data_IF_393399138939
#
_entry.id   IF_393399138939
#
_cell.length_a   1.000
_cell.length_b   1.000
_cell.length_c   1.000
_cell.angle_alpha   90.00
_cell.angle_beta   90.00
_cell.angle_gamma   90.00
#
_symmetry.space_group_name_H-M   'P 1'
#
loop_
_entity.id
_entity.type
_entity.pdbx_description
1 polymer ?
#
# COMPACT_ATOMS: atom_id res chain seq x y z
N UNK A 1 26.04 -10.62 -37.31
CA UNK A 1 25.05 -9.92 -37.95
C UNK A 1 24.40 -9.76 -36.96
N UNK A 2 24.57 -8.26 -36.25
CA UNK A 2 24.54 -7.43 -35.10
C UNK A 2 23.25 -7.02 -34.80
N UNK A 3 22.42 -7.54 -34.37
CA UNK A 3 21.14 -7.25 -34.01
C UNK A 3 20.99 -6.34 -32.85
N UNK A 4 21.08 -4.90 -32.79
CA UNK A 4 20.56 -4.01 -31.33
C UNK A 4 18.90 -4.44 -31.20
N UNK A 5 18.34 -4.37 -29.93
CA UNK A 5 17.24 -4.85 -29.19
C UNK A 5 17.29 -3.44 -28.07
N UNK A 6 16.26 -2.91 -28.52
CA UNK A 6 15.47 -2.13 -27.17
C UNK A 6 14.30 -2.62 -26.61
N UNK A 7 14.84 -2.40 -25.36
CA UNK A 7 13.90 -3.20 -23.89
C UNK A 7 13.01 -2.10 -23.20
N UNK A 8 12.09 -1.59 -23.09
CA UNK A 8 11.42 -1.04 -22.52
C UNK A 8 10.47 -1.81 -21.30
N UNK A 9 11.36 -1.57 -20.09
CA UNK A 9 10.32 -2.06 -19.06
C UNK A 9 9.67 -1.25 -18.42
N UNK A 10 8.59 -1.05 -17.69
CA UNK A 10 7.81 -0.71 -17.07
C UNK A 10 7.60 -1.57 -15.76
N UNK A 11 8.08 -1.29 -14.02
CA UNK A 11 7.70 -1.88 -13.22
C UNK A 11 6.93 -0.70 -11.92
N UNK A 12 5.91 -1.61 -10.98
CA UNK A 12 5.57 -0.62 -10.06
C UNK A 12 6.04 -0.59 -9.11
N UNK A 13 6.69 0.58 -8.18
CA UNK A 13 7.13 0.31 -6.80
C UNK A 13 6.60 0.92 -5.79
N UNK A 14 5.77 -0.13 -5.21
CA UNK A 14 5.16 0.76 -3.83
C UNK A 14 6.15 0.92 -2.31
N UNK A 15 6.32 2.57 -2.64
CA UNK A 15 7.18 3.37 -1.22
C UNK A 15 6.23 3.02 0.12
N UNK A 16 6.89 2.59 0.91
CA UNK A 16 6.04 2.78 1.96
C UNK A 16 6.08 3.98 2.67
N UNK A 17 7.20 4.89 3.05
CA UNK A 17 7.55 5.87 3.05
C UNK A 17 6.69 7.20 2.59
N UNK A 18 5.71 6.81 1.47
CA UNK A 18 4.84 8.08 0.59
C UNK A 18 3.37 7.39 0.92
N UNK A 19 3.24 7.54 1.97
CA UNK A 19 1.59 6.90 2.30
C UNK A 19 1.08 8.19 2.73
N UNK A 20 -0.48 8.06 2.16
CA UNK A 20 -0.99 9.52 1.99
C UNK A 20 -2.59 9.19 2.75
N UNK A 21 -3.17 9.95 3.62
CA UNK A 21 -4.46 9.43 4.11
C UNK A 21 -5.55 10.05 3.21
N UNK A 22 -6.81 9.10 2.92
CA UNK A 22 -8.00 9.99 2.62
C UNK A 22 -9.05 10.06 3.50
N UNK A 23 -10.02 10.80 4.01
CA UNK A 23 -11.23 10.67 4.62
C UNK A 23 -11.92 10.52 4.06
N UNK A 24 -12.93 9.39 4.11
CA UNK A 24 -14.66 8.94 3.60
C UNK A 24 -15.49 9.37 3.99
N UNK A 25 -16.10 10.50 4.01
CA UNK A 25 -17.49 10.47 4.54
C UNK A 25 -19.06 9.94 4.87
N UNK A 26 -19.05 8.38 4.12
CA UNK A 26 -19.76 7.79 4.03
C UNK A 26 -19.37 6.87 5.30
N UNK A 27 -20.50 7.06 6.30
CA UNK A 27 -20.56 5.93 7.62
C UNK A 27 -20.82 4.42 7.34
N UNK A 28 -20.00 3.94 8.13
CA UNK A 28 -20.47 2.77 7.95
C UNK A 28 -19.67 1.51 9.17
N UNK A 29 -19.88 -0.13 9.38
CA UNK A 29 -19.32 -0.30 10.33
C UNK A 29 -17.84 -0.53 9.73
N UNK A 30 -16.73 -1.15 11.00
CA UNK A 30 -15.37 -1.32 10.73
C UNK A 30 -15.07 -1.90 9.56
N UNK A 31 -15.48 -3.27 9.31
CA UNK A 31 -15.79 -3.95 8.38
C UNK A 31 -16.18 -3.76 6.84
N UNK A 32 -17.44 -2.60 7.10
CA UNK A 32 -17.45 -1.91 5.58
C UNK A 32 -16.20 -0.99 5.39
N UNK A 33 -15.79 -0.43 5.73
CA UNK A 33 -14.79 0.76 6.17
C UNK A 33 -13.31 0.14 5.42
N UNK A 34 -13.01 -1.27 6.40
CA UNK A 34 -11.98 -1.99 5.70
C UNK A 34 -11.97 -2.74 3.99
N UNK A 35 -13.41 -3.03 4.30
CA UNK A 35 -13.76 -3.62 2.79
C UNK A 35 -13.36 -2.54 1.81
N UNK A 36 -14.03 -1.04 1.72
CA UNK A 36 -14.01 0.13 1.09
C UNK A 36 -12.74 0.72 1.00
N UNK A 37 -12.00 0.42 1.89
CA UNK A 37 -10.76 1.09 1.38
C UNK A 37 -9.55 -0.06 0.87
N UNK A 38 -9.94 -1.12 0.82
CA UNK A 38 -8.99 -2.15 0.27
C UNK A 38 -9.47 -2.27 -1.23
N UNK A 39 -10.85 -1.83 -1.64
CA UNK A 39 -11.47 -2.05 -3.23
C UNK A 39 -10.61 -0.63 -3.90
N UNK A 40 -10.89 0.66 -2.89
CA UNK A 40 -11.07 1.77 -3.75
C UNK A 40 -9.30 2.33 -3.53
N UNK A 41 -8.61 1.74 -1.82
CA UNK A 41 -7.78 2.33 -1.58
C UNK A 41 -6.57 1.30 -1.49
N UNK A 42 -5.58 1.33 -0.58
CA UNK A 42 -5.02 0.17 0.14
C UNK A 42 -5.41 -0.34 1.20
N UNK A 43 -5.66 0.11 2.45
CA UNK A 43 -6.36 -0.30 3.55
C UNK A 43 -6.87 0.71 4.37
N UNK A 44 -7.72 0.36 5.47
CA UNK A 44 -8.13 1.21 6.84
C UNK A 44 -6.70 2.18 6.96
N UNK A 45 -6.61 3.26 7.64
CA UNK A 45 -5.28 4.03 8.17
C UNK A 45 -4.39 3.31 9.05
N UNK A 46 -3.83 3.11 8.69
CA UNK A 46 -2.55 2.42 9.63
C UNK A 46 -2.03 3.36 10.16
N UNK A 47 -1.62 3.25 11.42
CA UNK A 47 -0.76 4.58 11.89
C UNK A 47 0.33 3.71 12.86
N UNK A 48 1.51 3.85 12.54
CA UNK A 48 2.59 3.68 13.27
C UNK A 48 3.68 4.51 14.08
N UNK A 49 3.46 6.07 13.36
CA UNK A 49 4.20 6.74 14.33
C UNK A 49 3.68 7.83 14.60
N UNK A 50 4.02 9.46 15.13
CA UNK A 50 3.23 10.15 15.72
C UNK A 50 3.39 10.87 14.86
N UNK A 51 3.91 10.96 13.64
CA UNK A 51 4.09 11.65 12.13
C UNK A 51 2.57 11.56 11.49
N UNK A 52 2.58 9.89 11.20
CA UNK A 52 1.26 9.34 10.94
C UNK A 52 0.20 9.62 11.33
N UNK A 53 0.13 9.79 12.71
CA UNK A 53 -0.65 10.26 13.48
C UNK A 53 -1.41 11.60 13.23
N UNK A 54 -0.59 12.71 13.30
CA UNK A 54 -0.97 13.97 12.88
C UNK A 54 -1.51 14.29 11.35
N UNK A 55 -0.73 13.27 10.37
CA UNK A 55 -1.38 13.76 9.16
C UNK A 55 -2.97 12.55 9.03
N UNK A 56 -2.96 11.72 9.79
CA UNK A 56 -4.64 11.43 9.45
C UNK A 56 -5.32 12.56 10.49
N UNK A 57 -5.33 12.61 11.59
CA UNK A 57 -5.53 14.09 12.17
C UNK A 57 -5.94 15.04 11.07
N UNK A 58 -4.87 15.76 10.48
CA UNK A 58 -4.98 16.33 9.31
C UNK A 58 -6.13 16.67 8.73
N UNK A 59 -6.39 15.08 7.75
CA UNK A 59 -7.30 15.36 6.79
C UNK A 59 -8.82 14.90 7.59
N UNK A 60 -9.00 14.80 8.70
CA UNK A 60 -10.43 14.28 9.54
C UNK A 60 -11.21 15.77 9.50
N UNK A 61 -12.60 15.91 9.20
CA UNK A 61 -12.93 17.04 9.59
C UNK A 61 -13.49 17.25 11.13
N UNK A 62 -13.50 18.55 12.16
CA UNK A 62 -14.38 18.53 13.22
C UNK A 62 -15.72 18.71 12.86
N UNK A 63 -16.44 18.54 14.13
CA UNK A 63 -16.31 17.23 15.06
C UNK A 63 -16.55 15.39 13.98
N UNK A 64 -16.11 14.88 14.24
CA UNK A 64 -16.15 13.42 14.12
C UNK A 64 -15.56 12.07 14.48
N UNK A 65 -15.89 11.57 14.74
CA UNK A 65 -15.69 10.02 15.14
C UNK A 65 -15.22 9.37 13.87
N UNK A 66 -13.79 8.80 14.02
CA UNK A 66 -13.74 8.19 12.39
C UNK A 66 -12.70 6.66 12.67
N UNK A 67 -13.04 5.42 11.51
CA UNK A 67 -12.64 4.54 12.11
C UNK A 67 -11.23 4.61 11.42
N UNK A 68 -10.30 4.08 12.22
CA UNK A 68 -8.56 3.46 11.75
C UNK A 68 -8.17 2.25 11.68
N UNK A 69 -7.27 1.64 11.23
CA UNK A 69 -6.76 0.54 10.79
C UNK A 69 -6.43 -0.73 12.10
N UNK A 70 -6.42 -0.78 13.16
CA UNK A 70 -6.18 -1.24 14.31
C UNK A 70 -7.57 -2.46 14.42
N UNK A 71 -7.30 -3.59 14.36
CA UNK A 71 -8.31 -4.65 14.76
C UNK A 71 -8.03 -5.44 15.75
N UNK A 72 -8.60 -5.74 16.54
CA UNK A 72 -7.88 -6.53 17.99
C UNK A 72 -7.97 -7.98 17.54
N UNK A 73 -7.05 -8.72 17.00
CA UNK A 73 -6.96 -10.30 16.54
C UNK A 73 -5.91 -10.27 17.95
N UNK A 74 -4.47 -9.65 17.98
CA UNK A 74 -3.37 -9.14 18.94
C UNK A 74 -3.32 -8.34 18.97
N UNK A 75 -3.92 -6.91 19.37
CA UNK A 75 -3.02 -5.40 19.43
C UNK A 75 -2.35 -5.54 18.30
N UNK A 76 -1.97 -6.37 17.31
CA UNK A 76 -1.26 -6.16 15.70
C UNK A 76 -1.97 -5.18 14.83
N UNK A 77 -1.56 -4.60 13.80
CA UNK A 77 -2.05 -3.51 12.88
C UNK A 77 -2.50 -4.63 11.82
N UNK A 78 -3.70 -4.35 11.08
CA UNK A 78 -4.06 -4.84 10.24
C UNK A 78 -2.74 -5.46 8.83
N UNK A 79 -1.73 -4.52 9.17
CA UNK A 79 -0.66 -5.25 8.49
C UNK A 79 0.37 -6.00 8.94
N UNK A 80 -0.41 -6.45 10.17
CA UNK A 80 0.97 -7.48 11.12
C UNK A 80 1.90 -6.30 11.54
N UNK A 81 2.06 -5.48 11.10
CA UNK A 81 3.22 -4.64 11.89
C UNK A 81 3.37 -4.64 13.13
N UNK A 82 4.85 -4.32 14.03
CA UNK A 82 5.66 -4.54 14.81
C UNK A 82 5.78 -3.27 15.58
N UNK A 83 4.87 -2.00 14.97
CA UNK A 83 5.37 -0.56 15.81
C UNK A 83 4.66 -0.54 16.76
N UNK A 84 5.55 0.18 18.21
CA UNK A 84 5.36 0.12 19.69
C UNK A 84 4.50 1.76 19.60
N UNK A 85 4.02 2.53 18.81
CA UNK A 85 3.46 3.72 19.24
C UNK A 85 1.85 3.66 18.57
N UNK A 86 1.49 4.08 20.27
CA UNK A 86 0.51 4.36 20.41
C UNK A 86 -0.15 5.49 20.88
N UNK A 87 -1.69 5.49 20.08
CA UNK A 87 -2.02 7.22 20.90
C UNK A 87 -3.52 6.63 21.38
N UNK A 88 -3.42 5.74 22.38
CA UNK A 88 -4.74 5.70 22.89
C UNK A 88 -5.16 6.81 24.06
N UNK A 89 -6.46 6.87 24.37
CA UNK A 89 -6.61 8.17 25.33
C UNK A 89 -6.56 7.14 26.85
N UNK A 90 -6.51 7.95 28.07
CA UNK A 90 -6.01 7.09 29.04
C UNK A 90 -7.23 6.76 29.30
N UNK A 91 -6.50 4.96 30.02
CA UNK A 91 -7.45 3.76 30.09
C UNK A 91 -7.81 2.87 29.52
N UNK A 92 -7.26 3.53 27.71
CA UNK A 92 -7.91 2.51 26.79
C UNK A 92 -6.49 1.67 26.28
N UNK A 93 -6.72 0.51 25.25
CA UNK A 93 -8.38 0.18 25.26
C UNK A 93 -8.99 -0.78 26.38
N UNK A 94 -10.28 -0.63 26.94
CA UNK A 94 -10.43 -1.10 28.10
C UNK A 94 -10.95 -2.30 28.13
N UNK A 95 -11.61 -2.33 26.12
CA UNK A 95 -12.30 -3.58 25.82
C UNK A 95 -13.75 -3.60 26.90
N UNK A 96 -14.46 -2.33 27.27
CA UNK A 96 -15.72 -2.59 27.97
C UNK A 96 -16.88 -3.97 27.22
N UNK A 97 -17.36 -4.72 28.17
CA UNK A 97 -18.35 -5.82 27.79
C UNK A 97 -17.77 -6.37 27.19
N UNK A 98 -16.45 -6.93 26.62
CA UNK A 98 -15.86 -7.80 25.69
C UNK A 98 -15.97 -7.44 24.31
N UNK A 99 -17.20 -6.14 24.00
CA UNK A 99 -17.21 -6.50 22.24
C UNK A 99 -16.71 -4.93 21.59
N UNK A 100 -15.69 -4.54 21.89
CA UNK A 100 -15.21 -3.00 21.65
C UNK A 100 -13.54 -3.60 21.09
N UNK A 101 -13.81 -3.96 20.29
CA UNK A 101 -12.76 -4.74 19.21
C UNK A 101 -12.03 -3.78 18.15
N UNK A 102 -12.40 -2.93 17.62
CA UNK A 102 -12.08 -2.02 16.27
C UNK A 102 -11.88 -0.20 16.99
N UNK A 103 -11.17 -0.11 16.25
CA UNK A 103 -10.28 1.27 17.17
C UNK A 103 -10.95 2.27 16.32
N UNK A 104 -11.24 3.83 16.61
CA UNK A 104 -11.69 5.16 15.62
C UNK A 104 -10.38 6.36 16.47
N UNK A 105 -10.41 7.11 16.01
CA UNK A 105 -10.30 8.54 15.95
C UNK A 105 -10.93 9.44 16.76
N UNK A 106 -10.89 10.21 18.12
CA UNK A 106 -11.80 10.86 18.56
C UNK A 106 -11.96 12.17 18.06
N UNK A 107 -12.46 13.05 18.78
CA UNK A 107 -12.34 14.46 18.38
C UNK A 107 -11.29 15.58 19.12
N UNK A 108 -10.64 14.90 20.05
CA UNK A 108 -9.82 14.83 20.72
C UNK A 108 -8.23 14.70 19.97
N UNK A 109 -8.42 14.16 19.28
CA UNK A 109 -6.90 13.47 18.62
C UNK A 109 -6.42 12.37 19.31
N UNK A 110 -7.11 11.32 20.45
CA UNK A 110 -7.09 10.08 20.88
C UNK A 110 -7.75 9.03 19.96
N UNK A 111 -7.19 7.81 20.60
CA UNK A 111 -7.38 6.42 19.90
C UNK A 111 -8.26 6.32 21.13
N UNK A 112 -9.85 5.61 20.63
CA UNK A 112 -10.61 4.63 21.73
C UNK A 112 -11.10 3.21 21.08
N UNK A 113 -10.95 2.49 21.34
CA UNK A 113 -11.83 1.17 21.08
C UNK A 113 -13.58 1.32 21.12
N UNK A 114 -13.94 0.92 20.57
CA UNK A 114 -15.62 0.84 20.42
C UNK A 114 -16.16 -0.77 19.35
N UNK A 115 -17.52 -0.34 19.69
CA UNK A 115 -18.17 -1.62 19.00
C UNK A 115 -17.80 -1.64 17.29
N UNK A 116 -17.72 -2.49 16.88
CA UNK A 116 -17.10 -2.39 15.64
C UNK A 116 -18.45 -2.43 14.71
N UNK A 117 -19.39 -2.34 15.11
CA UNK A 117 -21.14 -1.95 14.38
C UNK A 117 -21.74 -1.18 14.59
N UNK A 118 -20.80 -0.19 15.07
CA UNK A 118 -20.85 1.31 15.18
C UNK A 118 -21.03 1.94 13.61
N UNK A 119 -21.48 2.81 13.53
CA UNK A 119 -21.68 3.74 12.51
C UNK A 119 -20.90 4.91 12.27
N UNK A 120 -19.45 4.78 11.61
CA UNK A 120 -18.52 5.72 11.86
C UNK A 120 -17.87 6.05 10.34
N UNK A 121 -18.07 7.51 9.81
CA UNK A 121 -16.87 7.72 9.00
C UNK A 121 -15.62 7.25 8.86
N UNK A 122 -14.39 7.16 7.96
CA UNK A 122 -13.15 6.76 8.11
C UNK A 122 -12.30 7.11 7.14
N UNK A 123 -11.20 6.56 7.65
CA UNK A 123 -10.04 7.29 6.91
C UNK A 123 -9.20 5.66 6.06
N UNK A 124 -9.19 6.29 4.81
CA UNK A 124 -8.54 4.93 4.31
C UNK A 124 -6.39 5.41 4.19
N UNK A 125 -5.74 4.78 4.35
CA UNK A 125 -4.19 5.46 3.99
C UNK A 125 -4.08 4.42 2.34
N UNK A 126 -2.93 4.70 1.64
CA UNK A 126 -2.73 4.81 0.33
C UNK A 126 -1.69 5.15 -0.16
N UNK A 127 -0.98 4.00 -0.71
CA UNK A 127 0.65 3.79 -1.33
C UNK A 127 0.89 4.58 -2.28
N UNK A 128 2.01 5.33 -3.00
CA UNK A 128 2.35 5.44 -3.74
C UNK A 128 3.04 4.63 -4.83
N UNK A 129 1.96 3.82 -6.02
CA UNK A 129 2.89 3.27 -7.00
C UNK A 129 3.27 3.94 -8.00
N UNK A 130 4.98 4.00 -7.62
CA UNK A 130 5.56 4.25 -8.54
C UNK A 130 6.08 3.86 -9.95
N UNK A 131 5.55 4.59 -11.20
CA UNK A 131 6.12 3.86 -12.00
C UNK A 131 7.01 4.16 -12.70
N UNK A 132 8.44 3.38 -12.60
CA UNK A 132 9.53 3.24 -13.22
C UNK A 132 9.74 2.73 -14.46
N UNK A 133 10.05 3.60 -15.34
CA UNK A 133 10.43 3.17 -16.73
C UNK A 133 12.00 3.04 -17.39
N UNK A 134 12.66 1.60 -17.36
CA UNK A 134 14.01 1.22 -17.55
C UNK A 134 14.09 0.77 -18.83
N UNK A 135 14.91 1.67 -19.40
CA UNK A 135 15.46 1.54 -20.87
C UNK A 135 16.54 0.48 -21.13
N UNK A 136 16.89 -0.33 -21.23
CA UNK A 136 17.86 -1.05 -21.50
C UNK A 136 18.22 -1.00 -23.29
N UNK A 137 19.18 -0.82 -23.55
CA UNK A 137 19.19 -1.35 -25.17
C UNK A 137 20.95 -2.29 -24.74
N UNK A 138 20.16 -3.60 -25.69
CA UNK A 138 21.28 -4.45 -25.65
C UNK A 138 21.25 -5.08 -26.96
N UNK A 139 22.79 -5.69 -27.19
CA UNK A 139 22.88 -6.25 -28.64
C UNK A 139 22.87 -7.90 -28.36
N UNK A 140 21.89 -8.51 -29.19
CA UNK A 140 21.22 -9.78 -29.10
C UNK A 140 21.33 -10.47 -30.66
N UNK A 141 21.58 -11.80 -30.61
CA UNK A 141 21.66 -12.84 -31.53
C UNK A 141 20.29 -13.55 -31.29
N UNK A 142 19.77 -13.39 -30.04
CA UNK A 142 18.19 -14.18 -29.56
C UNK A 142 17.21 -13.77 -30.34
N UNK A 143 16.32 -14.60 -30.12
CA UNK A 143 14.57 -14.17 -31.10
C UNK A 143 13.96 -13.35 -29.92
N UNK A 144 14.33 -12.00 -29.80
CA UNK A 144 13.24 -11.43 -28.56
C UNK A 144 12.09 -11.22 -28.76
N UNK A 145 11.30 -11.65 -29.90
CA UNK A 145 10.18 -12.12 -30.22
C UNK A 145 9.34 -13.20 -29.30
N UNK A 146 9.96 -14.55 -29.34
CA UNK A 146 10.18 -15.71 -28.37
C UNK A 146 9.22 -15.45 -26.68
N UNK A 147 7.91 -15.96 -26.54
CA UNK A 147 7.56 -15.15 -25.65
C UNK A 147 8.43 -16.08 -24.47
N UNK A 148 8.74 -17.42 -24.95
CA UNK A 148 9.98 -17.67 -23.61
C UNK A 148 11.16 -17.08 -22.99
N UNK A 149 11.83 -16.56 -24.34
CA UNK A 149 12.86 -15.39 -24.08
C UNK A 149 12.49 -14.27 -22.85
N UNK A 150 11.32 -13.90 -23.86
CA UNK A 150 10.70 -13.01 -23.10
C UNK A 150 10.40 -12.89 -21.67
N UNK A 151 9.58 -14.15 -21.19
CA UNK A 151 9.77 -14.64 -19.85
C UNK A 151 10.92 -14.50 -19.35
N UNK A 152 11.99 -15.26 -19.54
CA UNK A 152 13.32 -15.48 -18.77
C UNK A 152 13.86 -14.17 -18.48
N UNK A 153 13.85 -13.08 -19.34
CA UNK A 153 14.46 -11.91 -19.04
C UNK A 153 13.63 -11.44 -18.13
N UNK A 154 12.60 -11.29 -17.79
CA UNK A 154 11.37 -10.61 -16.39
C UNK A 154 12.09 -11.30 -15.47
N UNK A 155 11.96 -12.76 -15.32
CA UNK A 155 12.36 -13.83 -14.61
C UNK A 155 13.69 -13.40 -13.61
N UNK A 156 14.68 -12.96 -14.70
CA UNK A 156 16.30 -12.77 -13.95
C UNK A 156 16.45 -11.67 -13.89
N UNK A 157 15.81 -10.33 -14.20
CA UNK A 157 15.61 -9.20 -13.72
C UNK A 157 14.91 -9.13 -12.20
N UNK A 158 13.74 -9.87 -12.65
CA UNK A 158 13.48 -10.09 -10.81
C UNK A 158 14.16 -10.19 -10.34
N UNK A 159 15.17 -11.17 -10.52
CA UNK A 159 16.09 -12.29 -9.56
C UNK A 159 17.05 -11.16 -8.91
N UNK A 160 17.60 -10.39 -9.93
CA UNK A 160 18.71 -9.16 -9.79
C UNK A 160 18.32 -8.24 -8.98
N UNK A 161 16.52 -7.62 -9.03
CA UNK A 161 16.14 -6.62 -8.36
C UNK A 161 16.14 -6.97 -7.02
N UNK A 162 15.34 -8.10 -6.92
CA UNK A 162 15.05 -8.71 -5.79
C UNK A 162 16.65 -8.60 -4.86
N UNK A 163 17.95 -9.34 -5.59
CA UNK A 163 19.25 -9.04 -4.99
C UNK A 163 19.75 -8.06 -4.17
N UNK A 164 19.37 -6.92 -5.20
CA UNK A 164 19.61 -5.54 -4.70
C UNK A 164 18.84 -4.90 -3.71
N UNK A 165 18.14 -5.68 -3.08
CA UNK A 165 17.55 -5.40 -2.10
C UNK A 165 15.55 -4.52 -2.38
N UNK A 166 15.91 -4.51 -3.75
CA UNK A 166 14.01 -4.28 -4.17
C UNK A 166 13.63 -5.18 -3.87
N UNK A 167 12.16 -4.51 -3.22
CA UNK A 167 10.88 -5.30 -2.54
C UNK A 167 9.50 -4.88 -3.30
N UNK A 168 8.84 -5.52 -3.55
CA UNK A 168 7.25 -5.17 -3.67
C UNK A 168 7.32 -4.36 -5.22
N UNK A 169 7.54 -4.98 -5.83
CA UNK A 169 7.72 -4.63 -7.32
C UNK A 169 6.83 -5.50 -8.91
N UNK A 170 6.98 -5.36 -9.62
CA UNK A 170 5.95 -5.79 -10.21
C UNK A 170 6.78 -5.37 -12.00
N UNK A 171 7.18 -6.66 -12.71
CA UNK A 171 7.96 -6.14 -14.29
C UNK A 171 6.93 -6.46 -14.85
N UNK A 172 6.57 -5.34 -15.96
CA UNK A 172 6.08 -6.08 -17.54
C UNK A 172 6.68 -5.20 -18.41
N UNK A 173 6.38 -5.21 -19.90
CA UNK A 173 6.94 -5.00 -20.81
C UNK A 173 6.54 -3.33 -21.21
N UNK A 174 6.66 -2.57 -21.69
CA UNK A 174 6.07 -1.60 -22.05
C UNK A 174 6.09 -1.35 -23.54
N UNK A 175 7.30 -1.91 -24.00
CA UNK A 175 7.57 -2.23 -25.32
C UNK A 175 8.11 -2.80 -25.86
N UNK A 176 7.36 -3.80 -26.50
CA UNK A 176 8.04 -5.17 -26.76
C UNK A 176 9.50 -5.34 -27.28
N UNK A 177 10.82 -6.29 -27.43
CA UNK A 177 11.84 -6.02 -28.10
C UNK A 177 11.39 -5.80 -29.09
N UNK A 178 11.60 -4.71 -30.52
CA UNK A 178 12.00 -4.61 -31.63
C UNK A 178 13.16 -4.85 -32.75
N UNK A 179 13.36 -5.80 -33.47
CA UNK A 179 14.30 -6.37 -34.17
C UNK A 179 14.64 -5.09 -35.19
N UNK A 180 15.60 -4.36 -34.86
CA UNK A 180 16.02 -3.18 -36.00
C UNK A 180 16.62 -3.56 -37.26
N UNK A 181 15.64 -3.78 -38.22
CA UNK A 181 16.13 -3.93 -39.51
C UNK A 181 17.17 -2.74 -39.75
N UNK A 182 18.64 -3.48 -40.23
CA UNK A 182 19.71 -2.64 -40.76
C UNK A 182 19.13 -1.53 -42.06
N UNK A 183 19.82 -0.01 -42.22
CA UNK A 183 18.96 0.11 -43.63
C UNK A 183 19.81 -0.56 -44.61
#
# INVERSE_FOLDING_TARGET
>A
MDGYATLIFLFFVTNQNDTTYVFIPTPGTWNFAQEYCGEHHTDLAVIRTAVENDKVFSVKPPPAQVWIGPHRVRWTWADSSQSSFRNWKADEPENCDGDQLCAAENDLHEWIDTNCQNKNTFICHQVAKLRTVVRLTTETNADMTDPAIQAQILQQLGAALTNLGGANFTLQWKIGPKKKEKP
#
